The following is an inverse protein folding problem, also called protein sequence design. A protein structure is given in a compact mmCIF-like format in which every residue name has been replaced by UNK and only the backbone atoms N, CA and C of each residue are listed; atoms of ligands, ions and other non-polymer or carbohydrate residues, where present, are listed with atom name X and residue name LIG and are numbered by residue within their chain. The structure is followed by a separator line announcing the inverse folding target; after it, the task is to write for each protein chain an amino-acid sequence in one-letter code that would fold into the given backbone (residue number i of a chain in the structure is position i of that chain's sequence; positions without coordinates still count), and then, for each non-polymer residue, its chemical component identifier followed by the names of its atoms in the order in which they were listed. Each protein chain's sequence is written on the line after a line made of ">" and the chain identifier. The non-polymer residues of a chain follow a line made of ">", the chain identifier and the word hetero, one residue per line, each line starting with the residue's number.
data_IF_014682652467
#
_entry.id   IF_014682652467
#
_cell.length_a   1.000
_cell.length_b   1.000
_cell.length_c   1.000
_cell.angle_alpha   90.00
_cell.angle_beta   90.00
_cell.angle_gamma   90.00
#
_symmetry.space_group_name_H-M   'P 1'
#
loop_
_entity.id
_entity.type
_entity.pdbx_description
1 polymer ?
#
# COMPACT_ATOMS: atom_id res chain seq x y z
N UNK A 1 -2.98 -24.93 18.45
CA UNK A 1 -3.18 -25.05 17.22
C UNK A 1 -1.81 -24.39 16.74
N UNK A 2 -0.73 -24.17 16.89
CA UNK A 2 -0.34 -23.09 16.26
C UNK A 2 1.13 -23.97 15.69
N UNK A 3 1.45 -25.30 15.99
CA UNK A 3 2.29 -25.88 15.21
C UNK A 3 2.50 -26.87 14.08
N UNK A 4 1.08 -26.80 13.68
CA UNK A 4 0.79 -26.71 12.16
C UNK A 4 0.97 -26.02 10.59
N UNK A 5 0.98 -24.58 11.47
CA UNK A 5 1.29 -23.45 10.38
C UNK A 5 3.01 -23.76 10.21
N UNK A 6 3.67 -23.59 11.80
CA UNK A 6 5.17 -24.34 11.87
C UNK A 6 5.49 -25.39 10.45
N UNK A 7 5.31 -26.50 10.83
CA UNK A 7 5.38 -27.56 10.32
C UNK A 7 5.30 -27.83 8.58
N UNK A 8 4.04 -26.74 8.31
CA UNK A 8 3.98 -26.30 6.70
C UNK A 8 4.66 -25.85 5.98
N UNK A 9 5.66 -24.57 6.76
CA UNK A 9 6.79 -23.92 6.37
C UNK A 9 7.66 -24.58 6.19
N UNK A 10 8.02 -25.16 7.12
CA UNK A 10 9.15 -26.04 7.55
C UNK A 10 9.45 -27.41 6.24
N UNK A 11 8.01 -28.05 6.05
CA UNK A 11 8.25 -29.37 4.73
C UNK A 11 8.17 -28.25 3.46
N UNK A 12 7.51 -27.22 2.93
CA UNK A 12 8.10 -25.99 2.17
C UNK A 12 9.43 -26.02 1.79
N UNK A 13 10.41 -25.61 2.95
CA UNK A 13 11.54 -25.47 2.71
C UNK A 13 12.59 -27.27 2.04
N UNK A 14 12.45 -27.93 2.25
CA UNK A 14 12.51 -29.35 1.93
C UNK A 14 12.41 -29.90 0.57
N UNK A 15 11.19 -29.48 0.18
CA UNK A 15 10.73 -29.78 -1.12
C UNK A 15 11.35 -28.70 -1.96
N UNK A 16 11.63 -27.30 -1.77
CA UNK A 16 12.29 -26.22 -2.54
C UNK A 16 13.75 -26.43 -2.93
N UNK A 17 14.57 -26.87 -1.93
CA UNK A 17 15.75 -27.44 -1.94
C UNK A 17 16.65 -28.38 -2.95
N UNK A 18 15.46 -29.11 -3.36
CA UNK A 18 15.91 -30.35 -4.65
C UNK A 18 15.62 -29.75 -5.98
N UNK A 19 15.31 -28.42 -6.09
CA UNK A 19 15.01 -27.89 -7.93
C UNK A 19 16.08 -26.74 -8.03
N UNK A 20 16.96 -26.85 -8.61
CA UNK A 20 18.42 -25.80 -8.98
C UNK A 20 17.69 -25.27 -9.63
N UNK A 21 18.06 -23.82 -9.23
CA UNK A 21 18.51 -22.54 -10.66
C UNK A 21 19.32 -21.95 -10.42
N UNK A 22 20.67 -22.39 -10.14
CA UNK A 22 21.91 -21.68 -10.49
C UNK A 22 21.67 -21.15 -11.88
N UNK A 23 21.48 -19.53 -12.01
CA UNK A 23 22.33 -18.31 -12.06
C UNK A 23 21.78 -16.91 -12.16
N UNK A 24 22.62 -16.47 -12.05
CA UNK A 24 22.46 -15.00 -12.13
C UNK A 24 21.24 -14.47 -11.31
N UNK A 25 21.69 -13.44 -10.09
CA UNK A 25 21.27 -12.33 -8.99
C UNK A 25 21.14 -11.75 -9.57
N UNK A 26 20.42 -10.84 -10.04
CA UNK A 26 20.08 -9.30 -10.40
C UNK A 26 20.94 -8.50 -9.24
N UNK A 27 22.31 -8.25 -9.25
CA UNK A 27 23.28 -7.12 -8.09
C UNK A 27 22.25 -6.16 -7.43
N UNK A 28 22.09 -6.53 -6.44
CA UNK A 28 21.72 -5.16 -5.95
C UNK A 28 22.55 -3.74 -5.99
N UNK A 29 21.81 -2.81 -6.42
CA UNK A 29 22.54 -1.48 -6.94
C UNK A 29 22.64 -0.90 -5.86
N UNK A 30 24.17 -0.73 -5.35
CA UNK A 30 24.34 0.36 -4.54
C UNK A 30 24.92 1.53 -5.56
N UNK A 31 24.47 2.71 -4.55
CA UNK A 31 24.90 4.07 -5.26
C UNK A 31 25.75 4.42 -6.08
N UNK A 32 26.66 3.36 -6.66
CA UNK A 32 28.30 3.66 -7.48
C UNK A 32 28.22 2.98 -8.72
N UNK A 33 26.89 2.92 -9.36
CA UNK A 33 26.57 2.30 -10.54
C UNK A 33 25.94 3.25 -11.50
N UNK A 34 25.43 4.55 -11.88
CA UNK A 34 24.65 4.39 -12.86
C UNK A 34 24.92 4.90 -14.18
N UNK A 35 24.69 4.15 -15.03
CA UNK A 35 25.29 4.26 -16.73
C UNK A 35 23.87 4.13 -17.05
N UNK A 36 23.64 5.63 -17.91
CA UNK A 36 22.76 5.68 -18.53
C UNK A 36 22.74 5.03 -19.49
N UNK A 37 21.47 4.38 -19.97
CA UNK A 37 21.20 3.65 -21.25
C UNK A 37 20.30 4.78 -21.72
N UNK A 38 20.71 4.86 -23.31
CA UNK A 38 19.87 6.46 -24.16
C UNK A 38 18.67 5.14 -24.85
N UNK A 39 17.81 5.65 -24.81
CA UNK A 39 16.72 5.20 -25.36
C UNK A 39 15.66 4.55 -24.70
N UNK A 40 14.48 4.65 -24.10
CA UNK A 40 12.98 4.07 -24.45
C UNK A 40 12.30 5.16 -23.83
N UNK A 41 11.39 5.63 -24.72
CA UNK A 41 10.29 6.61 -24.14
C UNK A 41 8.71 5.84 -23.96
N UNK A 42 8.53 5.67 -23.10
CA UNK A 42 6.94 5.86 -22.12
C UNK A 42 7.10 6.43 -21.29
N UNK A 43 6.92 8.12 -21.26
CA UNK A 43 7.27 9.10 -20.71
C UNK A 43 5.68 9.37 -20.46
N UNK A 44 5.41 9.77 -19.42
CA UNK A 44 4.13 10.60 -19.02
C UNK A 44 3.43 11.08 -20.28
N UNK A 45 2.22 10.93 -20.75
CA UNK A 45 1.43 11.74 -21.93
C UNK A 45 1.59 13.43 -21.61
N UNK A 46 1.54 13.17 -20.87
CA UNK A 46 1.80 14.54 -20.14
C UNK A 46 2.92 14.97 -18.95
N UNK A 47 3.98 15.27 -19.23
CA UNK A 47 5.12 15.58 -18.40
C UNK A 47 5.03 16.13 -16.75
N UNK A 48 4.20 16.82 -16.71
CA UNK A 48 3.49 17.55 -15.28
C UNK A 48 2.92 16.74 -14.86
N UNK A 49 2.21 15.37 -14.85
CA UNK A 49 1.23 14.61 -14.44
C UNK A 49 1.94 13.56 -14.11
N UNK A 50 1.61 13.02 -12.99
CA UNK A 50 2.42 11.59 -12.56
C UNK A 50 1.41 10.81 -11.34
N UNK A 51 1.31 9.70 -12.42
CA UNK A 51 -0.37 8.69 -12.26
C UNK A 51 0.23 7.61 -11.01
N UNK A 52 -0.09 7.29 -9.83
CA UNK A 52 0.31 6.27 -8.80
C UNK A 52 -0.66 5.56 -8.60
N UNK A 53 -0.50 4.54 -8.07
CA UNK A 53 -1.31 3.41 -8.04
C UNK A 53 -0.76 2.43 -6.68
N UNK A 54 -1.65 1.53 -5.44
CA UNK A 54 -1.18 1.25 -4.49
C UNK A 54 -2.37 0.01 -4.41
N UNK A 55 -1.50 -1.10 -4.24
CA UNK A 55 -2.16 -2.42 -4.37
C UNK A 55 -1.50 -3.40 -4.05
N UNK A 56 -2.03 -3.87 -2.52
CA UNK A 56 -1.70 -4.89 -2.07
C UNK A 56 -1.84 -6.27 -3.13
N UNK A 57 -0.87 -6.68 -3.58
CA UNK A 57 -1.09 -7.57 -4.73
C UNK A 57 -1.18 -9.30 -4.59
N UNK A 58 -1.84 -9.84 -3.05
CA UNK A 58 -1.78 -11.11 -2.27
C UNK A 58 -0.49 -12.04 -2.77
N UNK A 59 0.53 -11.52 -3.04
CA UNK A 59 1.53 -12.31 -3.72
C UNK A 59 2.09 -13.04 -2.81
N UNK A 60 1.48 -13.68 -1.86
CA UNK A 60 2.08 -14.59 -0.73
C UNK A 60 3.04 -15.65 -0.79
N UNK A 61 3.74 -16.33 -0.13
CA UNK A 61 5.29 -17.32 -0.47
C UNK A 61 4.74 -18.58 -0.95
N UNK A 62 4.99 -19.20 -1.37
CA UNK A 62 4.25 -20.52 -2.06
C UNK A 62 3.54 -21.38 -1.12
N UNK A 63 2.80 -22.31 -1.45
CA UNK A 63 1.68 -23.29 -0.91
C UNK A 63 0.90 -22.15 0.22
N UNK A 64 1.17 -21.72 0.55
CA UNK A 64 0.14 -20.46 1.29
C UNK A 64 -1.03 -19.94 -0.04
N UNK A 65 -2.31 -20.30 0.48
CA UNK A 65 -3.34 -19.49 -0.56
C UNK A 65 -5.07 -20.11 0.36
N UNK A 66 -5.79 -19.14 0.38
CA UNK A 66 -6.89 -19.05 0.71
C UNK A 66 -8.09 -20.39 0.46
N UNK A 67 -8.55 -20.21 -1.01
CA UNK A 67 -9.37 -21.08 -1.91
C UNK A 67 -8.45 -22.52 -2.70
N UNK A 68 -9.46 -22.63 -3.71
CA UNK A 68 -8.72 -23.76 -4.83
C UNK A 68 -7.01 -23.35 -5.16
N UNK A 69 -7.23 -21.79 -5.08
CA UNK A 69 -5.89 -21.38 -5.82
C UNK A 69 -5.47 -19.92 -5.97
N UNK A 70 -4.79 -19.23 -5.68
CA UNK A 70 -4.83 -17.96 -5.40
C UNK A 70 -4.19 -17.50 -6.76
N UNK A 71 -4.36 -18.38 -8.26
CA UNK A 71 -3.61 -17.89 -9.22
C UNK A 71 -2.60 -16.60 -9.50
N UNK A 72 -1.60 -16.96 -8.65
CA UNK A 72 -0.30 -15.93 -8.70
C UNK A 72 0.31 -15.81 -10.10
N UNK A 73 0.74 -16.40 -10.83
CA UNK A 73 1.39 -16.33 -11.77
C UNK A 73 0.60 -15.41 -12.96
N UNK A 74 -1.17 -16.08 -12.99
CA UNK A 74 -2.16 -15.36 -14.25
C UNK A 74 -2.50 -14.33 -13.59
N UNK A 75 -2.63 -14.06 -12.26
CA UNK A 75 -2.59 -12.64 -12.08
C UNK A 75 -1.27 -11.90 -11.58
N UNK A 76 0.09 -12.13 -11.87
CA UNK A 76 0.54 -11.52 -12.09
C UNK A 76 0.83 -11.20 -13.35
N UNK A 77 0.97 -11.97 -14.34
CA UNK A 77 0.96 -11.47 -15.87
C UNK A 77 0.28 -10.51 -16.22
N UNK A 78 -1.20 -10.45 -16.04
CA UNK A 78 -2.22 -9.95 -16.17
C UNK A 78 -1.96 -8.15 -15.66
N UNK A 79 -1.21 -8.27 -14.15
CA UNK A 79 -0.76 -7.16 -13.72
C UNK A 79 0.22 -6.44 -14.69
N UNK A 80 1.31 -7.05 -15.07
CA UNK A 80 1.98 -6.71 -15.86
C UNK A 80 1.60 -6.38 -17.35
N UNK A 81 0.94 -7.12 -17.96
CA UNK A 81 0.19 -6.65 -19.18
C UNK A 81 -0.57 -5.23 -19.29
N UNK A 82 -1.56 -5.41 -18.16
CA UNK A 82 -2.74 -4.31 -18.63
C UNK A 82 -2.99 -3.43 -17.21
N UNK A 83 -2.46 -3.33 -16.15
CA UNK A 83 -2.42 -2.74 -15.19
C UNK A 83 -1.32 -1.77 -15.07
N UNK A 84 -0.16 -2.24 -15.03
CA UNK A 84 1.44 -2.00 -14.75
C UNK A 84 1.79 -0.61 -15.69
N UNK A 85 1.54 -0.64 -17.05
CA UNK A 85 1.65 0.37 -18.15
C UNK A 85 1.64 1.31 -18.08
N UNK A 86 -0.18 1.69 -17.30
CA UNK A 86 -0.95 2.81 -16.76
C UNK A 86 -0.33 3.79 -16.00
N UNK A 87 0.63 3.68 -15.46
CA UNK A 87 1.03 4.26 -14.08
C UNK A 87 2.25 4.20 -13.86
N UNK A 88 2.41 5.62 -13.36
CA UNK A 88 4.45 6.23 -13.61
C UNK A 88 5.25 5.91 -12.41
N UNK A 89 3.74 6.02 -10.97
CA UNK A 89 4.96 5.17 -9.89
C UNK A 89 3.70 4.28 -9.34
N UNK A 90 4.39 2.70 -8.63
CA UNK A 90 3.38 1.93 -8.41
C UNK A 90 3.91 1.13 -7.08
N UNK A 91 3.13 0.98 -5.80
CA UNK A 91 3.48 0.95 -4.70
C UNK A 91 2.33 -0.11 -4.49
N UNK A 92 3.60 -1.48 -3.93
CA UNK A 92 2.75 -3.06 -4.08
C UNK A 92 3.07 -2.90 -2.55
N UNK A 93 2.52 -4.03 -2.53
CA UNK A 93 2.13 -4.32 -0.62
C UNK A 93 2.02 -6.00 -0.85
N UNK A 94 2.32 -6.87 0.04
CA UNK A 94 2.52 -8.42 -0.45
C UNK A 94 3.24 -9.06 -1.27
N UNK A 95 4.22 -8.38 -2.27
CA UNK A 95 4.83 -8.58 -2.70
C UNK A 95 6.24 -9.31 -2.84
N UNK A 96 5.97 -10.76 -1.92
CA UNK A 96 6.61 -11.21 -0.92
C UNK A 96 7.44 -12.12 -2.16
N UNK A 97 9.28 -11.93 -1.79
CA UNK A 97 10.10 -13.01 -2.73
C UNK A 97 10.57 -13.94 -1.85
N UNK A 98 10.10 -14.39 -0.70
CA UNK A 98 10.24 -15.60 0.01
C UNK A 98 9.98 -16.71 -0.59
N UNK A 99 10.81 -17.20 -1.27
CA UNK A 99 10.79 -18.85 -1.87
C UNK A 99 10.35 -18.70 -3.78
N UNK A 100 10.35 -17.72 -3.65
CA UNK A 100 9.55 -16.83 -5.40
C UNK A 100 10.26 -15.92 -5.85
N UNK A 101 10.42 -16.85 -7.39
CA UNK A 101 11.21 -15.85 -8.65
C UNK A 101 9.97 -14.63 -9.18
N UNK A 102 8.95 -14.61 -8.65
CA UNK A 102 7.67 -13.56 -8.83
C UNK A 102 8.05 -12.45 -8.92
N UNK A 103 8.70 -11.94 -7.65
CA UNK A 103 9.07 -10.12 -7.88
C UNK A 103 10.44 -9.89 -8.55
N UNK A 104 11.43 -11.16 -8.99
CA UNK A 104 12.58 -10.97 -9.74
C UNK A 104 11.85 -10.69 -11.59
N UNK A 105 10.83 -11.77 -12.07
CA UNK A 105 9.83 -11.56 -13.00
C UNK A 105 9.11 -10.34 -13.48
N UNK A 106 8.35 -9.56 -12.28
CA UNK A 106 7.81 -8.26 -12.09
C UNK A 106 8.88 -7.14 -12.36
N UNK A 107 10.23 -7.35 -11.56
CA UNK A 107 11.27 -6.60 -11.91
C UNK A 107 11.33 -6.63 -13.56
N UNK A 108 12.12 -7.20 -13.77
CA UNK A 108 12.52 -7.53 -15.47
C UNK A 108 11.41 -7.19 -15.94
N UNK A 109 10.26 -7.25 -16.13
CA UNK A 109 9.19 -6.87 -16.65
C UNK A 109 8.39 -5.07 -16.71
N UNK A 110 8.78 -4.81 -15.51
CA UNK A 110 8.84 -3.22 -15.44
C UNK A 110 9.62 -2.43 -15.71
N UNK A 111 10.92 -3.13 -15.97
CA UNK A 111 12.41 -2.13 -16.94
C UNK A 111 11.67 -2.37 -18.35
N UNK A 112 11.75 -3.37 -18.44
CA UNK A 112 11.00 -3.17 -20.13
C UNK A 112 10.03 -2.08 -20.78
N UNK A 113 9.33 -2.03 -19.48
CA UNK A 113 8.15 -1.22 -19.62
C UNK A 113 8.42 0.71 -18.95
N UNK A 114 9.97 0.12 -18.79
CA UNK A 114 10.27 1.38 -18.32
C UNK A 114 10.15 2.63 -17.21
N UNK A 115 9.81 1.51 -15.94
CA UNK A 115 10.06 1.71 -14.74
C UNK A 115 11.72 0.92 -14.42
N UNK A 116 12.40 2.23 -14.43
CA UNK A 116 14.20 2.22 -14.76
C UNK A 116 14.44 2.02 -13.26
N UNK A 117 13.29 2.79 -12.26
CA UNK A 117 13.78 2.75 -10.76
C UNK A 117 12.78 1.31 -9.67
N UNK A 118 13.79 1.29 -8.78
CA UNK A 118 12.59 0.76 -7.95
C UNK A 118 13.17 0.70 -6.31
N UNK A 119 12.44 0.49 -5.32
CA UNK A 119 12.74 0.07 -3.80
C UNK A 119 11.97 -1.07 -3.41
N UNK A 120 12.82 -1.95 -2.50
CA UNK A 120 11.91 -3.18 -2.18
C UNK A 120 12.20 -3.51 -0.48
N UNK A 121 11.18 -3.99 -0.34
CA UNK A 121 11.95 -4.50 0.92
C UNK A 121 13.00 -5.54 0.83
N UNK A 122 14.08 -5.53 1.74
CA UNK A 122 14.88 -6.89 1.84
C UNK A 122 14.55 -7.93 2.21
N UNK A 123 15.20 -8.69 1.14
CA UNK A 123 15.53 -10.44 1.46
C UNK A 123 15.92 -10.86 2.54
N UNK A 124 15.36 -11.87 3.35
CA UNK A 124 15.93 -12.07 4.70
C UNK A 124 16.31 -13.64 4.36
N UNK A 125 17.40 -13.86 5.34
CA UNK A 125 17.80 -15.52 4.76
C UNK A 125 17.11 -16.26 5.86
N UNK A 126 17.01 -17.30 5.53
CA UNK A 126 16.47 -18.46 6.85
C UNK A 126 16.30 -18.28 7.94
N UNK A 127 18.10 -17.94 8.47
CA UNK A 127 18.19 -18.00 9.67
C UNK A 127 17.13 -16.95 10.72
N UNK A 128 16.82 -15.86 10.12
CA UNK A 128 16.36 -15.00 11.05
C UNK A 128 14.92 -15.07 11.42
N UNK A 129 14.29 -15.82 11.30
CA UNK A 129 12.76 -16.82 11.28
C UNK A 129 12.30 -15.56 10.99
N UNK A 130 12.00 -15.02 9.44
CA UNK A 130 11.70 -14.15 8.93
C UNK A 130 11.51 -14.09 7.74
N UNK A 131 10.19 -13.44 6.75
CA UNK A 131 10.12 -13.06 5.51
C UNK A 131 10.29 -11.78 5.22
N UNK A 132 10.58 -11.03 4.17
CA UNK A 132 11.07 -9.99 3.61
C UNK A 132 9.10 -9.32 4.17
N UNK A 133 9.14 -8.37 3.82
CA UNK A 133 8.00 -7.03 3.92
C UNK A 133 6.99 -7.06 3.26
N UNK A 134 7.40 -7.21 1.89
CA UNK A 134 6.72 -7.82 0.62
C UNK A 134 6.61 -6.02 -0.15
N UNK A 135 6.88 -5.57 0.52
CA UNK A 135 6.70 -4.03 -0.08
C UNK A 135 8.17 -3.51 -1.17
N UNK A 136 7.10 -2.93 -2.27
CA UNK A 136 7.43 -2.52 -3.51
C UNK A 136 7.58 -1.16 -3.68
N UNK A 137 8.00 -0.33 -4.09
CA UNK A 137 7.97 0.62 -5.04
C UNK A 137 8.38 0.82 -6.40
N UNK A 138 7.87 0.89 -7.37
CA UNK A 138 8.48 0.88 -8.79
C UNK A 138 8.32 2.25 -9.21
N UNK A 139 9.31 3.02 -10.02
CA UNK A 139 9.11 4.13 -10.97
C UNK A 139 9.52 4.22 -12.07
N UNK A 140 9.19 5.19 -12.83
CA UNK A 140 9.68 5.41 -14.52
C UNK A 140 10.37 6.99 -14.00
N UNK A 141 9.80 7.54 -13.03
CA UNK A 141 10.65 9.02 -12.97
C UNK A 141 12.05 8.63 -11.89
N UNK A 142 12.92 9.17 -11.93
CA UNK A 142 14.21 8.66 -10.88
C UNK A 142 14.04 8.85 -9.46
N UNK A 143 14.51 7.69 -9.19
CA UNK A 143 14.53 8.33 -7.21
C UNK A 143 15.63 8.43 -7.14
N UNK A 144 15.85 9.54 -6.12
CA UNK A 144 17.04 10.06 -5.60
C UNK A 144 17.55 9.53 -4.73
N UNK A 145 17.04 9.19 -3.49
CA UNK A 145 16.96 8.51 -2.61
C UNK A 145 15.78 7.58 -1.99
N UNK A 146 15.77 6.81 -1.46
CA UNK A 146 15.13 5.87 -0.36
C UNK A 146 16.05 5.61 0.50
N UNK A 147 14.81 5.39 1.89
CA UNK A 147 14.47 5.02 3.39
C UNK A 147 13.47 3.53 3.54
N UNK A 148 14.09 3.15 4.25
CA UNK A 148 13.06 1.99 4.66
C UNK A 148 12.94 1.75 6.62
N UNK A 149 11.85 1.46 6.79
CA UNK A 149 12.13 0.98 8.63
C UNK A 149 11.29 -0.32 8.68
N UNK A 150 11.87 -0.94 9.36
CA UNK A 150 10.91 -2.77 9.81
C UNK A 150 10.38 -2.27 11.33
N UNK A 151 9.17 -2.49 11.10
CA UNK A 151 8.25 -2.53 12.42
C UNK A 151 8.61 -3.04 13.05
N UNK A 152 8.53 -2.72 14.84
CA UNK A 152 8.35 -3.77 15.57
C UNK A 152 7.14 -5.08 15.55
N UNK A 153 7.46 -6.66 15.58
CA UNK A 153 7.01 -7.64 15.15
C UNK A 153 5.68 -7.77 15.16
N UNK A 154 4.73 -8.02 14.53
CA UNK A 154 3.61 -8.00 14.60
C UNK A 154 2.82 -9.69 15.66
N UNK A 155 2.07 -10.03 15.42
CA UNK A 155 1.34 -10.81 16.05
C UNK A 155 0.73 -11.44 14.92
N UNK A 156 0.79 -13.15 15.75
CA UNK A 156 0.16 -14.34 14.50
C UNK A 156 1.22 -14.59 13.48
N UNK A 157 0.67 -14.34 11.97
CA UNK A 157 1.25 -14.95 11.25
C UNK A 157 2.35 -13.54 10.63
N UNK A 158 1.70 -12.67 11.01
CA UNK A 158 2.30 -11.34 10.80
C UNK A 158 4.10 -10.75 11.28
N UNK A 159 3.39 -12.25 12.31
CA UNK A 159 5.27 -12.43 13.38
C UNK A 159 6.45 -12.46 12.57
N UNK A 160 6.01 -13.56 11.39
CA UNK A 160 6.99 -13.81 10.42
C UNK A 160 6.95 -12.60 9.48
N UNK A 161 6.18 -12.06 9.13
CA UNK A 161 6.42 -10.99 8.21
C UNK A 161 7.11 -9.63 8.77
N UNK A 162 8.70 -9.14 7.82
CA UNK A 162 9.22 -8.01 8.60
C UNK A 162 8.20 -7.04 7.58
N UNK A 163 7.04 -6.77 8.48
CA UNK A 163 6.45 -5.26 8.26
C UNK A 163 6.82 -3.98 8.47
N UNK A 164 6.46 -3.38 7.36
CA UNK A 164 7.41 -1.49 7.35
C UNK A 164 7.13 -0.59 6.52
N UNK A 165 7.64 0.49 6.15
CA UNK A 165 7.85 1.25 5.42
C UNK A 165 8.82 1.31 4.25
N UNK A 166 8.38 1.35 3.24
CA UNK A 166 9.58 2.53 1.85
C UNK A 166 9.21 3.53 1.76
N UNK A 167 10.31 4.15 1.75
CA UNK A 167 9.83 5.81 1.33
C UNK A 167 10.87 5.46 -0.42
N UNK A 168 10.78 6.46 -0.82
CA UNK A 168 11.33 6.85 -1.92
C UNK A 168 11.07 8.47 -2.37
N UNK A 169 12.05 9.54 -2.68
CA UNK A 169 12.24 10.56 -3.41
C UNK A 169 12.58 10.76 -4.73
N UNK A 170 11.14 10.78 -5.26
CA UNK A 170 10.97 11.12 -6.85
C UNK A 170 11.70 12.32 -7.57
N UNK A 171 12.13 12.08 -8.56
CA UNK A 171 12.74 13.82 -9.27
C UNK A 171 11.47 13.62 -10.28
N UNK A 172 10.80 15.17 -9.57
CA UNK A 172 9.88 15.12 -10.43
C UNK A 172 9.94 16.67 -11.81
N UNK A 173 10.49 16.42 -13.23
CA UNK A 173 10.52 17.95 -13.69
C UNK A 173 9.92 18.32 -14.50
N UNK A 174 9.01 19.31 -13.86
CA UNK A 174 8.21 20.08 -14.60
C UNK A 174 8.54 20.70 -15.94
N UNK A 175 8.03 20.93 -17.00
CA UNK A 175 8.35 21.83 -17.99
C UNK A 175 8.52 23.12 -17.71
N UNK A 176 9.37 23.65 -17.50
CA UNK A 176 9.77 24.58 -16.61
C UNK A 176 11.60 25.46 -17.27
N UNK A 177 11.49 26.42 -17.79
CA UNK A 177 12.71 26.83 -18.39
C UNK A 177 14.01 27.21 -18.06
N UNK A 178 13.86 26.99 -16.25
CA UNK A 178 14.67 27.21 -15.56
C UNK A 178 16.04 25.64 -15.10
N UNK A 179 15.71 24.80 -15.33
CA UNK A 179 16.23 23.67 -14.95
C UNK A 179 16.12 22.86 -13.79
N UNK A 180 15.63 23.25 -12.77
CA UNK A 180 15.45 22.71 -11.81
C UNK A 180 14.36 21.60 -11.57
N UNK A 181 14.43 20.53 -10.67
CA UNK A 181 14.44 19.52 -10.41
C UNK A 181 13.10 19.52 -9.59
N UNK A 182 11.49 19.41 -9.55
CA UNK A 182 10.88 19.35 -7.70
C UNK A 182 10.79 17.74 -7.31
N UNK A 183 10.53 17.56 -6.43
CA UNK A 183 10.90 16.07 -5.90
C UNK A 183 9.21 15.71 -5.14
N UNK A 184 8.74 14.88 -5.28
CA UNK A 184 7.74 13.79 -4.41
C UNK A 184 8.20 12.89 -3.54
N UNK A 185 7.68 12.57 -2.16
CA UNK A 185 7.54 11.87 -1.48
C UNK A 185 6.67 10.82 -1.41
N UNK A 186 7.23 9.83 -1.75
CA UNK A 186 6.24 8.62 -1.71
C UNK A 186 7.05 7.51 -0.52
N UNK A 187 6.05 7.14 -0.16
CA UNK A 187 6.15 6.22 0.62
C UNK A 187 4.56 5.27 0.96
N UNK A 188 5.50 3.85 1.37
CA UNK A 188 4.28 2.77 0.99
C UNK A 188 4.47 2.09 2.35
N UNK A 189 3.56 1.80 2.71
CA UNK A 189 3.34 1.04 4.17
C UNK A 189 2.59 -0.63 3.68
N UNK A 190 2.71 -1.25 4.85
CA UNK A 190 1.74 -2.25 5.29
C UNK A 190 1.74 -3.12 6.84
N UNK A 191 0.89 -2.68 7.22
CA UNK A 191 0.55 -2.52 9.15
C UNK A 191 0.00 -4.25 9.00
N UNK A 192 0.63 -4.16 10.69
CA UNK A 192 -0.36 -5.74 11.45
C UNK A 192 -1.80 -5.69 10.93
N UNK A 193 -2.33 -6.91 9.93
CA UNK A 193 -3.24 -7.43 9.97
C UNK A 193 -4.35 -7.89 11.24
N UNK A 194 -5.78 -7.90 10.89
CA UNK A 194 -6.63 -8.04 11.94
C UNK A 194 -7.82 -9.25 11.35
N UNK A 195 -7.89 -10.14 11.70
CA UNK A 195 -9.24 -11.71 11.64
C UNK A 195 -10.49 -11.32 12.34
N UNK A 196 -11.46 -11.49 11.92
CA UNK A 196 -13.24 -11.39 12.15
C UNK A 196 -13.44 -10.02 12.71
N UNK A 197 -14.14 -10.03 13.75
CA UNK A 197 -14.99 -8.92 14.39
C UNK A 197 -13.87 -8.24 14.81
N UNK A 198 -13.48 -6.76 14.28
CA UNK A 198 -12.04 -5.67 14.97
C UNK A 198 -12.93 -4.57 15.63
N UNK A 199 -12.08 -4.73 17.03
CA UNK A 199 -12.70 -3.61 18.01
C UNK A 199 -11.72 -3.09 18.42
N UNK A 200 -11.32 -1.70 18.98
CA UNK A 200 -10.43 -1.35 18.70
C UNK A 200 -9.41 -1.36 19.81
N UNK A 201 -9.91 -1.82 21.00
CA UNK A 201 -9.22 -2.73 22.12
C UNK A 201 -8.25 -4.35 21.91
N UNK A 202 -8.47 -4.86 20.74
CA UNK A 202 -7.96 -5.84 20.61
C UNK A 202 -6.39 -5.58 20.49
N UNK A 203 -5.50 -6.63 20.69
CA UNK A 203 -4.32 -6.58 21.36
C UNK A 203 -3.54 -6.35 19.75
N UNK A 204 -4.10 -6.43 18.50
CA UNK A 204 -3.50 -6.37 16.88
C UNK A 204 -3.52 -4.90 16.60
N UNK A 205 -5.19 -4.69 16.83
CA UNK A 205 -5.07 -2.79 16.96
C UNK A 205 -4.10 -1.76 17.87
N UNK A 206 -4.12 -2.60 18.70
CA UNK A 206 -3.11 -1.43 19.68
C UNK A 206 -1.89 -2.11 19.16
N UNK A 207 -1.13 -3.41 18.40
CA UNK A 207 0.28 -3.33 17.60
C UNK A 207 0.13 -2.55 16.46
N UNK A 208 -0.84 -2.50 15.81
CA UNK A 208 -0.87 -1.84 14.33
C UNK A 208 -0.75 -0.15 14.66
N UNK A 209 -1.37 0.39 15.42
CA UNK A 209 -1.41 1.60 16.15
C UNK A 209 0.05 2.19 16.75
N UNK A 210 0.90 1.56 16.93
CA UNK A 210 2.41 1.15 17.50
C UNK A 210 3.15 1.05 16.42
N UNK A 211 2.37 0.61 15.23
CA UNK A 211 3.53 0.49 14.12
C UNK A 211 3.25 1.38 13.33
N UNK A 212 2.12 2.41 13.39
CA UNK A 212 1.77 3.60 12.43
C UNK A 212 2.01 4.74 13.23
N UNK A 213 2.51 4.25 14.73
CA UNK A 213 3.17 5.97 15.54
C UNK A 213 4.39 5.65 15.11
N UNK A 214 5.95 4.51 14.54
CA UNK A 214 6.67 4.33 14.13
C UNK A 214 6.78 4.66 12.81
N UNK A 215 5.89 4.52 12.02
CA UNK A 215 5.70 5.40 10.88
C UNK A 215 5.54 6.86 10.58
N UNK A 216 4.48 7.43 11.65
CA UNK A 216 4.63 8.66 12.25
C UNK A 216 6.11 9.27 12.70
N UNK A 217 6.95 8.71 13.52
CA UNK A 217 8.65 8.95 13.87
C UNK A 217 9.21 8.53 12.91
N UNK A 218 9.33 8.27 11.85
CA UNK A 218 10.03 7.45 10.40
C UNK A 218 9.78 8.87 9.82
N UNK A 219 8.52 9.56 9.72
CA UNK A 219 8.34 10.95 8.72
C UNK A 219 8.87 12.47 9.63
N UNK A 220 9.26 11.91 10.96
CA UNK A 220 9.85 13.02 11.72
C UNK A 220 10.93 13.09 11.13
N UNK A 221 11.88 11.91 11.20
CA UNK A 221 12.88 11.89 10.83
C UNK A 221 13.42 11.75 8.99
N UNK A 222 12.53 11.42 8.66
CA UNK A 222 12.80 11.73 6.75
C UNK A 222 12.81 12.99 6.31
N UNK A 223 11.28 13.32 6.60
CA UNK A 223 11.08 15.09 5.85
C UNK A 223 11.77 16.05 6.22
N UNK A 224 12.37 16.24 7.63
CA UNK A 224 13.66 17.52 7.90
C UNK A 224 14.71 17.30 6.76
N UNK A 225 15.01 15.94 6.58
CA UNK A 225 16.23 15.66 5.86
C UNK A 225 15.95 15.90 4.20
N UNK A 226 15.61 15.46 3.96
CA UNK A 226 14.91 14.91 2.87
C UNK A 226 13.99 15.82 2.12
N UNK A 227 13.18 16.40 2.61
CA UNK A 227 12.28 17.47 1.79
C UNK A 227 12.22 18.94 1.93
N UNK A 228 12.26 19.26 0.60
CA UNK A 228 12.32 21.19 0.72
C UNK A 228 10.45 21.59 0.91
N UNK A 229 10.48 22.78 1.43
CA UNK A 229 9.18 23.08 1.61
C UNK A 229 8.43 23.03 -0.13
N UNK A 230 7.40 22.99 0.12
CA UNK A 230 6.36 22.93 -0.93
C UNK A 230 6.54 21.47 -1.76
N UNK A 231 7.34 20.62 -1.62
CA UNK A 231 7.95 19.22 -2.01
C UNK A 231 6.18 18.37 -1.37
N UNK A 232 5.59 17.77 -2.07
CA UNK A 232 4.33 17.09 -1.87
C UNK A 232 5.12 15.87 -1.31
N UNK A 233 4.15 15.42 -0.17
CA UNK A 233 4.06 13.69 0.66
C UNK A 233 2.86 13.04 0.34
N UNK A 234 3.27 11.78 -0.03
CA UNK A 234 1.98 11.08 -0.17
C UNK A 234 2.12 9.73 0.10
N UNK A 235 1.60 9.52 1.31
CA UNK A 235 1.68 7.60 1.98
C UNK A 235 0.56 6.46 1.53
N UNK A 236 0.90 5.78 1.11
CA UNK A 236 0.41 5.29 0.00
C UNK A 236 0.26 3.09 1.30
N UNK A 237 -0.30 2.51 0.48
CA UNK A 237 -0.58 1.22 1.00
C UNK A 237 -2.35 0.52 1.49
N UNK A 238 -1.89 -0.99 1.90
CA UNK A 238 -2.79 -1.44 3.07
C UNK A 238 -2.02 -1.14 4.37
N UNK A 239 -2.84 0.09 5.30
CA UNK A 239 -3.09 0.36 6.69
C UNK A 239 -3.60 -0.89 7.29
N UNK A 240 -4.56 -1.51 6.68
CA UNK A 240 -5.03 -2.80 7.98
C UNK A 240 -6.18 -1.86 8.61
N UNK A 241 -6.36 -1.01 8.47
CA UNK A 241 -7.34 -0.07 9.14
C UNK A 241 -8.62 0.34 8.54
N UNK A 242 -9.99 -0.26 8.84
CA UNK A 242 -10.79 0.01 8.34
C UNK A 242 -11.41 1.40 8.82
N UNK A 243 -11.63 1.93 7.76
CA UNK A 243 -11.69 3.60 8.01
C UNK A 243 -13.55 3.51 8.03
N UNK A 244 -14.60 2.33 7.62
CA UNK A 244 -15.60 2.67 7.91
C UNK A 244 -16.20 1.61 9.06
N UNK A 245 -17.78 2.80 9.80
CA UNK A 245 -18.39 2.55 10.64
C UNK A 245 -19.12 1.04 11.27
N UNK A 246 -19.31 0.50 9.49
CA UNK A 246 -20.23 -0.29 9.56
C UNK A 246 -22.04 0.01 10.25
N UNK A 247 -22.54 1.25 10.12
CA UNK A 247 -23.61 1.56 10.93
C UNK A 247 -24.57 1.54 9.72
N UNK A 248 -25.69 1.11 9.42
CA UNK A 248 -26.67 0.76 8.41
C UNK A 248 -27.06 2.09 8.38
N UNK A 249 -27.77 3.19 7.66
CA UNK A 249 -28.22 4.58 7.78
C UNK A 249 -29.75 4.08 7.91
N UNK A 250 -29.69 2.87 6.84
CA UNK A 250 -31.00 3.02 6.88
C UNK A 250 -31.57 1.31 7.31
N UNK A 251 -31.69 0.56 8.50
CA UNK A 251 -31.64 -0.30 8.92
C UNK A 251 -33.09 -1.28 8.82
N UNK A 252 -33.99 -0.44 9.00
CA UNK A 252 -35.15 -0.65 8.95
C UNK A 252 -35.40 -1.41 7.15
N UNK A 253 -34.90 -0.77 6.19
CA UNK A 253 -35.74 -0.89 4.86
C UNK A 253 -34.46 -2.57 4.29
N UNK A 254 -33.00 -1.52 4.81
CA UNK A 254 -31.90 -2.37 3.93
C UNK A 254 -31.07 -2.79 4.97
N UNK A 255 -30.79 -4.19 5.03
CA UNK A 255 -30.31 -5.23 5.73
C UNK A 255 -28.80 -5.59 5.13
N UNK A 256 -28.08 -4.88 4.02
CA UNK A 256 -26.59 -4.83 3.94
C UNK A 256 -26.12 -3.76 3.83
N UNK A 257 -24.93 -3.12 4.48
CA UNK A 257 -23.94 -2.57 3.79
C UNK A 257 -23.85 -1.65 2.46
N UNK A 258 -24.06 -0.45 1.80
CA UNK A 258 -24.32 0.58 1.43
C UNK A 258 -22.84 1.34 1.17
N UNK A 259 -22.38 0.99 -0.12
CA UNK A 259 -21.23 1.93 0.09
C UNK A 259 -21.00 3.14 0.38
N UNK A 260 -22.22 3.90 -0.75
CA UNK A 260 -22.12 5.33 -0.20
C UNK A 260 -22.70 5.65 1.14
N UNK A 261 -23.99 5.90 1.23
CA UNK A 261 -24.18 6.10 2.47
C UNK A 261 -24.18 5.43 4.15
N UNK A 262 -23.17 4.50 3.98
CA UNK A 262 -23.02 3.55 5.33
C UNK A 262 -21.57 3.94 5.21
N UNK A 263 -20.46 4.34 4.06
CA UNK A 263 -19.32 4.73 4.42
C UNK A 263 -19.11 6.07 4.61
N UNK A 264 -19.90 7.20 5.21
CA UNK A 264 -19.97 8.37 5.84
C UNK A 264 -19.00 8.50 6.86
N UNK A 265 -19.37 7.74 7.82
CA UNK A 265 -19.19 7.80 9.10
C UNK A 265 -17.21 6.71 9.86
N UNK A 266 -16.48 7.88 9.74
CA UNK A 266 -15.60 7.13 10.23
C UNK A 266 -15.42 6.16 11.60
N UNK A 267 -14.99 5.25 11.30
CA UNK A 267 -14.87 4.33 12.59
C UNK A 267 -13.81 4.91 13.51
N UNK A 268 -13.92 4.29 14.65
CA UNK A 268 -12.96 4.75 15.60
C UNK A 268 -11.51 4.79 15.37
N UNK A 269 -11.14 3.13 14.80
CA UNK A 269 -10.01 3.38 14.57
C UNK A 269 -9.36 3.98 13.43
N UNK A 270 -10.05 4.24 12.36
CA UNK A 270 -9.61 4.91 11.35
C UNK A 270 -9.19 6.11 11.74
N UNK A 271 -10.27 6.95 13.22
CA UNK A 271 -10.05 8.30 13.63
C UNK A 271 -8.91 8.09 14.18
N UNK A 272 -8.47 7.36 15.30
CA UNK A 272 -7.44 6.89 15.75
C UNK A 272 -6.03 6.59 15.06
N UNK A 273 -6.38 6.45 13.98
CA UNK A 273 -4.90 6.31 12.55
C UNK A 273 -4.84 7.58 12.47
N UNK A 274 -5.94 8.45 11.73
CA UNK A 274 -5.39 9.62 11.55
C UNK A 274 -4.57 10.42 12.08
N UNK A 275 -5.11 10.35 13.78
CA UNK A 275 -4.57 11.67 14.63
C UNK A 275 -2.96 10.60 14.92
N UNK A 276 -3.03 9.28 15.12
CA UNK A 276 -1.52 8.96 15.22
C UNK A 276 -0.53 9.16 14.34
N UNK A 277 -0.95 8.88 12.75
CA UNK A 277 -0.19 9.10 11.79
C UNK A 277 0.19 10.70 11.36
N UNK A 278 -0.81 12.06 11.97
CA UNK A 278 -0.74 13.53 12.06
C UNK A 278 0.02 13.80 13.08
N UNK A 279 0.02 12.88 14.20
CA UNK A 279 1.35 13.16 15.60
C UNK A 279 0.54 13.95 16.72
N UNK A 280 -1.16 13.99 16.88
CA UNK A 280 -1.54 14.28 17.46
C UNK A 280 -2.27 13.33 19.13
N UNK A 281 -1.91 12.46 18.39
CA UNK A 281 -1.97 11.23 19.54
C UNK A 281 -3.42 10.75 19.71
N UNK A 282 -3.54 9.93 20.65
CA UNK A 282 -4.51 9.50 20.80
C UNK A 282 -5.00 9.88 22.59
N UNK A 283 -6.48 9.66 23.09
CA UNK A 283 -6.71 9.48 24.65
C UNK A 283 -5.97 7.70 24.75
N UNK A 284 -4.83 7.56 25.69
CA UNK A 284 -4.97 6.09 25.85
C UNK A 284 -6.38 5.44 26.01
N UNK A 285 -6.72 5.62 26.76
CA UNK A 285 -8.12 5.03 27.59
C UNK A 285 -9.33 4.46 25.93
N UNK A 286 -9.18 5.28 25.12
CA UNK A 286 -9.83 4.44 24.35
C UNK A 286 -9.36 3.18 23.39
N UNK A 287 -8.21 2.66 24.08
CA UNK A 287 -7.38 1.58 23.86
C UNK A 287 -7.80 0.61 25.38
N UNK A 288 -8.98 0.94 26.05
CA UNK A 288 -8.82 0.38 27.23
C UNK A 288 -8.59 0.94 28.66
N UNK A 289 -9.05 0.92 29.57
CA UNK A 289 -9.00 1.20 31.16
C UNK A 289 -7.51 1.40 31.49
N UNK A 290 -6.60 0.44 31.55
CA UNK A 290 -5.34 0.34 31.77
C UNK A 290 -4.58 0.73 30.75
N UNK A 291 -4.55 1.02 29.57
CA UNK A 291 -3.65 1.76 28.83
C UNK A 291 -3.04 3.26 28.60
N UNK A 292 -1.61 3.61 28.56
CA UNK A 292 -0.95 4.68 29.03
C UNK A 292 -0.28 4.79 27.36
N UNK A 293 -0.30 4.92 26.61
CA UNK A 293 0.15 4.58 25.08
C UNK A 293 -0.65 5.95 24.45
N UNK A 294 0.37 6.83 24.46
CA UNK A 294 -0.70 8.35 23.71
C UNK A 294 0.17 8.02 22.22
N UNK A 295 0.79 7.61 22.08
CA UNK A 295 1.15 7.80 20.32
C UNK A 295 1.44 9.05 19.83
N UNK A 296 1.83 10.08 20.67
CA UNK A 296 1.79 11.33 20.33
C UNK A 296 3.17 11.49 19.57
N UNK A 297 3.24 12.60 18.58
CA UNK A 297 4.44 13.21 18.14
C UNK A 297 5.01 14.19 18.26
N UNK A 298 6.18 14.19 18.12
CA UNK A 298 6.87 15.60 18.36
C UNK A 298 6.38 17.09 17.40
N UNK A 299 5.96 16.74 16.05
CA UNK A 299 5.67 17.39 15.41
C UNK A 299 4.66 16.68 14.34
N UNK A 300 3.69 17.60 14.04
CA UNK A 300 2.06 17.44 13.04
C UNK A 300 2.40 17.82 12.05
N UNK A 301 1.67 17.11 11.20
CA UNK A 301 2.19 16.07 9.64
C UNK A 301 0.25 16.64 9.30
N UNK A 302 -0.26 17.42 8.92
CA UNK A 302 -1.43 17.54 8.47
C UNK A 302 -1.74 16.86 7.02
N UNK A 303 -1.91 15.27 7.61
CA UNK A 303 -2.19 14.23 5.98
C UNK A 303 -3.74 14.10 6.14
N UNK A 304 -4.30 14.54 4.72
CA UNK A 304 -5.44 14.45 4.31
C UNK A 304 -5.90 12.87 3.22
N UNK A 305 -7.34 11.91 4.28
CA UNK A 305 -7.51 11.01 3.73
C UNK A 305 -8.01 11.33 2.24
N UNK A 306 -7.20 11.21 1.07
CA UNK A 306 -7.53 11.96 -0.43
C UNK A 306 -9.10 11.62 -1.04
N UNK A 307 -9.63 9.72 -0.39
CA UNK A 307 -10.44 9.30 -1.19
C UNK A 307 -11.60 10.07 -0.30
N UNK A 308 -11.51 10.01 1.15
CA UNK A 308 -12.70 11.20 1.77
C UNK A 308 -12.84 11.95 1.28
N UNK A 309 -12.09 13.00 1.46
CA UNK A 309 -12.38 14.02 0.99
C UNK A 309 -12.58 14.20 -0.53
N UNK A 310 -12.45 13.47 -1.38
CA UNK A 310 -12.87 13.28 -2.75
C UNK A 310 -14.04 13.17 -3.12
N UNK A 311 -14.66 12.02 -2.65
CA UNK A 311 -15.74 11.16 -2.99
C UNK A 311 -16.72 11.41 -2.37
N UNK A 312 -16.44 11.80 -0.85
CA UNK A 312 -17.39 12.38 0.64
C UNK A 312 -17.83 11.05 1.58
N UNK A 313 -17.12 9.99 1.33
CA UNK A 313 -17.16 8.48 2.03
C UNK A 313 -16.12 7.96 1.71
N UNK A 314 -15.82 7.04 2.82
CA UNK A 314 -14.79 5.93 2.66
C UNK A 314 -14.79 4.53 1.84
N UNK A 315 -14.53 4.44 0.65
CA UNK A 315 -14.72 3.30 -0.46
C UNK A 315 -14.50 1.92 0.12
N UNK A 316 -15.22 0.95 -0.26
CA UNK A 316 -14.58 -0.06 -0.27
C UNK A 316 -13.25 -0.30 -0.61
N UNK A 317 -12.41 -1.09 -0.56
CA UNK A 317 -11.42 -1.50 -0.94
C UNK A 317 -10.90 -3.45 -0.88
N UNK A 318 -11.72 -3.76 0.28
CA UNK A 318 -11.52 -5.13 0.62
C UNK A 318 -13.18 -5.80 0.89
N UNK A 319 -13.53 -7.16 0.78
CA UNK A 319 -14.42 -7.71 0.81
C UNK A 319 -16.17 -7.10 0.10
N UNK A 320 -15.73 -6.60 -1.23
CA UNK A 320 -17.06 -5.58 -1.52
C UNK A 320 -18.14 -6.43 -2.08
N UNK A 321 -19.12 -6.18 -1.85
CA UNK A 321 -20.63 -6.99 -2.09
C UNK A 321 -21.16 -5.82 -3.45
N UNK A 322 -22.45 -7.41 -4.24
CA UNK A 322 -23.29 -6.98 -5.65
C UNK A 322 -24.33 -7.56 -4.82
N UNK A 323 -25.42 -6.57 -4.96
CA UNK A 323 -27.06 -6.75 -4.73
C UNK A 323 -27.41 -7.20 -6.49
N UNK A 324 -28.59 -8.32 -6.66
CA UNK A 324 -29.36 -8.30 -7.49
C UNK A 324 -30.25 -7.89 -7.88
N UNK A 325 -31.41 -8.13 -8.72
CA UNK A 325 -32.56 -7.32 -9.07
C UNK A 325 -33.68 -8.16 -7.84
N UNK A 326 -33.56 -9.44 -7.37
CA UNK A 326 -34.09 -9.69 -5.84
C UNK A 326 -33.87 -9.43 -4.84
N UNK A 327 -32.80 -8.37 -4.64
CA UNK A 327 -32.19 -7.81 -3.24
C UNK A 327 -31.48 -8.98 -2.75
N UNK A 328 -31.03 -9.76 -3.36
CA UNK A 328 -29.64 -10.93 -2.80
C UNK A 328 -28.83 -10.38 -2.73
N UNK A 329 -27.88 -10.05 -1.68
CA UNK A 329 -26.18 -9.92 -1.51
C UNK A 329 -25.59 -11.07 -1.95
N UNK A 330 -24.39 -10.83 -2.66
CA UNK A 330 -23.56 -11.68 -3.00
C UNK A 330 -21.98 -11.11 -2.96
N UNK A 331 -20.84 -11.63 -2.70
CA UNK A 331 -19.82 -11.50 -2.54
C UNK A 331 -19.30 -11.32 -4.35
N UNK A 332 -18.26 -9.80 -4.49
CA UNK A 332 -18.20 -9.51 -5.54
C UNK A 332 -16.66 -10.41 -5.91
N UNK A 333 -16.23 -10.82 -5.24
CA UNK A 333 -14.93 -11.74 -5.38
C UNK A 333 -15.04 -13.17 -4.51
N UNK A 334 -14.97 -14.05 -4.99
CA UNK A 334 -15.10 -15.20 -3.96
C UNK A 334 -14.05 -16.17 -4.04
N UNK A 335 -13.23 -15.76 -5.75
CA UNK A 335 -12.44 -16.67 -5.88
C UNK A 335 -10.47 -17.15 -4.69
N UNK A 336 -10.36 -15.32 -4.54
CA UNK A 336 -9.00 -14.69 -3.66
C UNK A 336 -9.11 -14.81 -2.22
N UNK A 337 -10.57 -14.46 -1.80
CA UNK A 337 -11.22 -14.26 -0.65
C UNK A 337 -11.35 -14.88 0.24
N UNK A 338 -11.45 -14.96 1.23
CA UNK A 338 -11.71 -16.16 2.42
C UNK A 338 -13.57 -16.13 2.61
N UNK A 339 -14.13 -17.15 2.68
CA UNK A 339 -15.67 -16.63 3.13
C UNK A 339 -15.88 -15.83 4.04
N UNK A 340 -14.89 -15.74 5.36
CA UNK A 340 -15.44 -15.23 6.46
C UNK A 340 -14.84 -13.72 5.95
N UNK A 341 -14.05 -13.46 4.81
CA UNK A 341 -13.84 -11.96 4.80
C UNK A 341 -15.20 -11.53 3.73
N UNK A 342 -15.74 -12.40 3.24
CA UNK A 342 -16.73 -11.78 2.18
C UNK A 342 -17.44 -10.62 2.81
N UNK A 343 -18.03 -10.26 2.24
CA UNK A 343 -19.27 -8.68 2.43
C UNK A 343 -18.95 -8.39 3.71
N UNK A 344 -17.45 -8.13 4.06
CA UNK A 344 -16.88 -7.42 5.19
C UNK A 344 -16.97 -6.01 4.97
N UNK A 345 -16.79 -5.43 3.61
CA UNK A 345 -17.07 -4.17 3.07
C UNK A 345 -16.15 -3.49 4.02
N UNK A 346 -15.07 -3.58 3.60
CA UNK A 346 -13.46 -2.91 4.67
C UNK A 346 -13.20 -1.66 3.69
N UNK A 347 -12.66 -0.10 4.02
CA UNK A 347 -11.70 0.32 3.52
C UNK A 347 -10.08 0.70 4.30
N UNK A 348 -9.68 -0.16 3.69
CA UNK A 348 -7.87 -0.31 3.95
C UNK A 348 -6.92 0.20 3.70
N UNK A 349 -7.26 0.17 2.15
CA UNK A 349 -6.11 0.77 1.61
C UNK A 349 -6.65 2.24 1.19
N UNK A 350 -5.02 2.70 1.02
CA UNK A 350 -4.92 4.75 1.26
C UNK A 350 -4.43 4.75 0.46
N UNK A 351 -4.59 6.28 -0.18
CA UNK A 351 -3.75 7.59 -0.44
C UNK A 351 -4.06 8.80 0.41
N UNK A 352 -2.49 8.44 1.74
CA UNK A 352 -2.99 10.07 2.04
C UNK A 352 -2.14 11.28 1.80
N UNK A 353 -2.29 12.39 1.15
CA UNK A 353 -1.90 13.60 0.94
C UNK A 353 -1.70 14.54 1.67
N UNK A 354 -0.60 14.84 1.89
CA UNK A 354 -0.44 16.13 2.89
C UNK A 354 0.73 17.15 1.93
N UNK A 355 0.81 18.67 1.81
CA UNK A 355 1.19 19.26 1.09
C UNK A 355 1.35 20.80 1.83
N UNK A 356 1.89 20.80 2.68
CA UNK A 356 2.28 21.84 3.60
C UNK A 356 2.16 23.14 2.64
N UNK A 357 1.86 24.46 2.36
CA UNK A 357 2.15 25.34 2.07
C UNK A 357 2.18 26.02 0.29
N UNK A 358 1.06 26.06 -0.34
CA UNK A 358 0.31 26.06 -1.58
C UNK A 358 0.70 27.84 -1.70
N UNK A 359 0.79 28.52 -0.36
CA UNK A 359 0.69 29.55 -0.02
C UNK A 359 1.88 30.08 -0.03
N UNK A 360 2.95 28.93 0.20
CA UNK A 360 4.30 29.66 0.79
C UNK A 360 5.56 29.27 -0.44
N UNK A 361 5.11 29.03 -1.63
CA UNK A 361 5.74 28.51 -2.42
C UNK A 361 6.85 29.88 -2.77
N UNK A 362 7.97 29.79 -2.65
CA UNK A 362 9.26 30.52 -3.00
C UNK A 362 9.32 30.79 -4.02
N UNK A 363 8.92 29.73 -4.68
CA UNK A 363 9.78 29.43 -6.03
C UNK A 363 8.89 28.97 -6.84
N UNK A 364 7.19 29.05 -6.48
CA UNK A 364 6.38 28.89 -7.69
C UNK A 364 6.19 27.02 -8.31
N UNK A 365 6.58 26.41 -7.70
CA UNK A 365 5.66 24.49 -8.35
C UNK A 365 5.21 24.43 -7.24
N UNK A 366 3.67 24.39 -7.71
CA UNK A 366 3.06 23.85 -6.99
C UNK A 366 2.22 22.63 -7.54
N UNK A 367 2.22 21.22 -6.34
CA UNK A 367 1.74 20.07 -6.45
C UNK A 367 -0.26 19.81 -6.23
N UNK A 368 -0.87 19.44 -7.09
CA UNK A 368 -2.42 19.60 -6.72
C UNK A 368 -2.93 17.92 -7.01
N UNK A 369 -3.33 17.21 -6.29
CA UNK A 369 -3.81 16.04 -6.54
C UNK A 369 -5.11 16.35 -7.24
N UNK A 370 -5.10 16.15 -8.33
CA UNK A 370 -6.67 16.09 -9.50
C UNK A 370 -7.51 15.20 -9.50
N UNK A 371 -6.97 13.92 -9.08
CA UNK A 371 -7.86 12.86 -9.28
C UNK A 371 -7.46 11.92 -8.10
N UNK A 372 -8.56 11.06 -7.18
CA UNK A 372 -7.88 9.79 -6.58
C UNK A 372 -9.48 9.18 -6.64
N UNK A 373 -9.30 7.52 -6.47
CA UNK A 373 -10.62 6.70 -6.65
C UNK A 373 -9.32 5.44 -6.68
N UNK A 374 -10.93 4.36 -5.97
CA UNK A 374 -10.72 3.47 -6.04
C UNK A 374 -10.75 2.44 -7.39
N UNK A 375 -9.54 1.62 -7.45
CA UNK A 375 -9.45 0.36 -8.72
C UNK A 375 -9.31 -0.67 -8.21
N UNK A 376 -11.12 -1.53 -8.89
CA UNK A 376 -11.03 -3.06 -8.29
C UNK A 376 -10.01 -4.13 -9.00
N UNK A 377 -9.54 -3.43 -10.60
CA UNK A 377 -9.17 -4.34 -11.51
C UNK A 377 -9.35 -5.54 -11.70
N UNK A 378 -10.87 -5.87 -12.17
CA UNK A 378 -11.53 -6.40 -12.41
C UNK A 378 -10.51 -7.66 -13.87
N UNK A 379 -11.04 -8.73 -14.16
CA UNK A 379 -10.37 -9.07 -15.08
C UNK A 379 -10.94 -10.53 -15.35
N UNK A 380 -12.09 -9.52 -16.52
CA UNK A 380 -13.36 -10.38 -17.14
C UNK A 380 -12.34 -11.56 -18.23
N UNK A 381 -13.07 -12.90 -18.29
CA UNK A 381 -12.36 -14.08 -19.00
C UNK A 381 -11.04 -14.65 -18.55
N UNK A 382 -10.65 -14.00 -16.95
CA UNK A 382 -9.87 -15.06 -16.75
C UNK A 382 -10.52 -15.88 -15.90
N UNK A 383 -9.50 -17.08 -15.11
CA UNK A 383 -10.00 -17.98 -14.07
C UNK A 383 -9.75 -17.17 -12.64
N UNK A 384 -9.75 -15.77 -12.34
CA UNK A 384 -9.76 -15.19 -11.27
C UNK A 384 -10.54 -13.79 -11.56
N UNK A 385 -11.36 -13.28 -11.19
CA UNK A 385 -12.54 -12.61 -10.67
C UNK A 385 -11.63 -11.42 -10.86
N UNK A 386 -10.19 -10.68 -10.20
CA UNK A 386 -9.40 -9.85 -10.00
C UNK A 386 -8.19 -10.03 -9.59
N UNK A 387 -7.62 -8.96 -9.85
CA UNK A 387 -5.29 -9.18 -9.70
C UNK A 387 -5.30 -9.22 -8.38
N UNK A 388 -6.32 -9.03 -7.27
CA UNK A 388 -5.29 -9.12 -5.87
C UNK A 388 -7.21 -9.59 -5.46
N UNK A 389 -7.15 -9.61 -3.77
CA UNK A 389 -8.53 -9.66 -3.04
C UNK A 389 -8.90 -8.37 -2.40
N UNK A 390 -7.47 -7.78 -2.80
CA UNK A 390 -7.71 -5.85 -2.35
C UNK A 390 -8.19 -5.21 -3.81
N UNK A 391 -8.66 -4.16 -3.96
CA UNK A 391 -8.94 -3.36 -4.95
C UNK A 391 -7.58 -2.59 -4.72
N UNK A 392 -7.31 -1.59 -5.79
CA UNK A 392 -6.41 -1.00 -5.40
C UNK A 392 -6.52 0.33 -5.55
N UNK A 393 -5.67 1.44 -4.97
CA UNK A 393 -5.66 3.45 -5.05
C UNK A 393 -4.95 3.57 -6.07
N UNK A 394 -5.62 4.52 -6.99
CA UNK A 394 -5.04 5.31 -8.34
C UNK A 394 -4.98 6.85 -7.81
N UNK A 395 -3.98 7.49 -7.91
CA UNK A 395 -3.86 8.91 -7.80
C UNK A 395 -3.41 9.60 -8.80
N UNK A 396 -4.08 10.47 -9.34
CA UNK A 396 -3.31 11.54 -10.25
C UNK A 396 -2.85 13.07 -9.80
N UNK A 397 -1.73 12.88 -9.93
CA UNK A 397 -1.24 14.19 -9.33
C UNK A 397 -0.08 15.45 -10.24
N UNK A 398 -1.00 16.55 -10.49
CA UNK A 398 -0.20 17.43 -11.45
C UNK A 398 0.64 18.23 -10.69
N UNK A 399 1.74 18.89 -11.58
CA UNK A 399 2.95 19.58 -11.00
C UNK A 399 2.75 20.85 -11.82
N UNK A 400 2.44 22.00 -11.77
CA UNK A 400 2.16 23.31 -12.28
C UNK A 400 3.92 24.14 -11.62
N UNK A 401 3.97 24.59 -12.40
CA UNK A 401 5.05 26.22 -12.19
C UNK A 401 3.79 27.32 -12.35
N UNK A 402 3.78 27.83 -11.09
CA UNK A 402 3.12 29.31 -10.88
C UNK A 402 4.60 29.95 -11.73
N UNK A 403 3.96 31.04 -12.68
CA UNK A 403 4.89 32.18 -13.59
C UNK A 403 4.87 33.42 -12.66
#
# INVERSE_FOLDING_TARGET
>A
MYVASFLVILVSIFGAYNLNLFNNQPNSITTANVRRTDHLPLMPSDPAQVRILTQNMFMRPPLIKNNKSDWKDGRLDYFIEHILPNYDIVCLQEMFEYASSRRARLFAAAEKLGFAFYVASERKFLWHAAIDGGLVILSRLPVVHAETITYQRGMGPDWLAQKGVLYAKVAVKPEGEDGETSHMHVFTTHTQASYGDVVITQPDVKRRLAQLHEFHNFLEDVLPKYRSKGEPVVLTGDFNVDSRNHVLSDPENVKYEREVEDGIEISDEGAAMMSVLRGYGIDPKVLGPENTDTFKGKVILDFHDSLKERLGYHPVTFGNIVVDEEGVVHPRETILTTTQDNDVMHSIDYVLWYNPDDQEHSRGIVASLEDVGVTPNFTPGQSFTQISDHYGVAADIRFNVTK
#
